data_IF_794551232807
#
_entry.id   IF_794551232807
#
_cell.length_a   1.000
_cell.length_b   1.000
_cell.length_c   1.000
_cell.angle_alpha   90.00
_cell.angle_beta   90.00
_cell.angle_gamma   90.00
#
_symmetry.space_group_name_H-M   'P 1'
#
loop_
_entity.id
_entity.type
_entity.pdbx_description
1 polymer ?
#
# COMPACT_ATOMS: atom_id res chain seq x y z
N UNK A 1 14.50 24.55 -20.54
CA UNK A 1 14.05 23.71 -21.42
C UNK A 1 14.06 22.76 -20.76
N UNK A 2 12.85 22.00 -19.92
CA UNK A 2 12.82 20.72 -19.65
C UNK A 2 12.82 19.91 -20.93
N UNK A 3 13.95 19.17 -20.98
CA UNK A 3 14.17 17.92 -21.61
C UNK A 3 13.33 17.26 -21.36
N UNK A 4 11.96 17.15 -20.52
CA UNK A 4 11.67 15.84 -20.34
C UNK A 4 11.06 14.21 -20.73
N UNK A 5 12.19 13.83 -19.52
CA UNK A 5 12.12 12.58 -19.43
C UNK A 5 10.57 12.12 -19.62
N UNK A 6 10.22 10.82 -20.70
CA UNK A 6 9.03 10.29 -20.78
C UNK A 6 8.07 10.26 -19.43
N UNK A 7 6.93 11.01 -19.71
CA UNK A 7 6.07 10.89 -18.20
C UNK A 7 5.04 9.68 -18.29
N UNK A 8 5.06 8.68 -19.77
CA UNK A 8 4.08 7.86 -19.84
C UNK A 8 3.47 8.42 -20.38
N UNK A 9 3.03 9.75 -20.92
CA UNK A 9 1.77 9.76 -22.00
C UNK A 9 2.35 9.67 -23.33
N UNK A 10 3.30 9.36 -23.80
CA UNK A 10 3.53 8.61 -25.08
C UNK A 10 3.82 7.21 -25.03
N UNK A 11 3.02 6.60 -25.79
CA UNK A 11 2.37 5.38 -26.02
C UNK A 11 3.30 4.79 -27.49
N UNK A 12 3.68 5.71 -28.64
CA UNK A 12 4.30 5.25 -30.00
C UNK A 12 4.77 4.14 -30.25
N UNK A 13 5.79 4.04 -29.10
CA UNK A 13 6.73 2.91 -29.31
C UNK A 13 5.73 1.59 -29.10
N UNK A 14 4.47 1.76 -28.65
CA UNK A 14 3.80 0.27 -28.11
C UNK A 14 2.46 0.27 -28.65
N UNK A 15 2.15 1.21 -29.38
CA UNK A 15 0.72 1.30 -30.18
C UNK A 15 0.88 -0.05 -30.42
N UNK A 16 1.11 -0.34 -31.53
CA UNK A 16 0.65 -1.80 -32.27
C UNK A 16 0.48 -2.91 -31.02
N UNK A 17 1.15 -2.84 -30.14
CA UNK A 17 1.51 -3.92 -28.73
C UNK A 17 -0.15 -4.08 -27.63
N UNK A 18 -0.80 -2.46 -27.74
CA UNK A 18 -1.72 -2.33 -26.88
C UNK A 18 -2.83 -2.04 -27.63
N UNK A 19 -2.93 -2.08 -29.80
CA UNK A 19 -4.39 -2.05 -29.79
C UNK A 19 -5.53 -2.58 -29.50
N UNK A 20 -5.26 -3.99 -29.23
CA UNK A 20 -6.29 -4.68 -28.97
C UNK A 20 -6.01 -5.70 -28.04
N UNK A 21 -6.52 -6.69 -27.20
CA UNK A 21 -6.19 -7.67 -26.29
C UNK A 21 -5.77 -7.14 -24.71
N UNK A 22 -6.33 -5.72 -24.68
CA UNK A 22 -5.70 -5.15 -23.33
C UNK A 22 -6.69 -5.38 -22.36
N UNK A 23 -7.20 -5.66 -21.22
CA UNK A 23 -7.77 -6.01 -20.00
C UNK A 23 -7.76 -5.29 -19.05
N UNK A 24 -6.71 -4.90 -18.74
CA UNK A 24 -6.37 -3.78 -17.30
C UNK A 24 -5.06 -3.08 -17.71
N UNK A 25 -5.27 -1.92 -17.28
CA UNK A 25 -4.04 -0.89 -17.51
C UNK A 25 -3.62 -0.64 -15.54
N UNK A 26 -2.40 -0.33 -15.30
CA UNK A 26 -2.00 -0.15 -14.12
C UNK A 26 -0.91 1.25 -14.32
N UNK A 27 -0.43 2.16 -13.30
CA UNK A 27 0.02 3.23 -13.96
C UNK A 27 1.38 3.53 -12.10
N UNK A 28 2.64 3.77 -12.52
CA UNK A 28 3.18 4.97 -11.34
C UNK A 28 2.41 5.90 -11.68
N UNK A 29 3.47 6.88 -11.37
CA UNK A 29 3.77 8.17 -11.17
C UNK A 29 4.28 8.83 -12.91
N UNK A 30 4.67 7.94 -13.39
CA UNK A 30 5.93 8.19 -14.69
C UNK A 30 5.77 7.15 -15.99
N UNK A 31 4.83 6.00 -15.44
CA UNK A 31 4.85 5.06 -16.06
C UNK A 31 3.60 4.46 -15.83
N UNK A 32 3.10 3.22 -17.17
CA UNK A 32 2.01 2.45 -17.18
C UNK A 32 2.67 1.15 -17.25
N UNK A 33 2.02 0.20 -17.38
CA UNK A 33 1.63 -1.12 -17.31
C UNK A 33 0.47 -1.84 -18.05
N UNK A 34 -0.02 -2.51 -19.33
CA UNK A 34 -0.98 -2.90 -19.50
C UNK A 34 -1.05 -4.27 -19.63
N UNK A 35 -1.92 -5.33 -18.49
CA UNK A 35 -2.09 -6.65 -18.81
C UNK A 35 -3.18 -6.94 -19.52
N UNK A 36 -2.57 -7.83 -20.45
CA UNK A 36 -3.15 -8.45 -22.11
C UNK A 36 -4.20 -9.63 -21.48
N UNK A 37 -4.95 -9.96 -22.45
CA UNK A 37 -5.95 -11.01 -22.45
C UNK A 37 -4.98 -12.64 -21.73
N UNK A 38 -4.18 -13.00 -22.79
CA UNK A 38 -2.99 -14.01 -22.53
C UNK A 38 -2.02 -13.44 -21.52
N UNK A 39 -2.37 -13.15 -20.41
CA UNK A 39 -1.36 -12.63 -19.33
C UNK A 39 -0.06 -12.39 -19.69
N UNK A 40 -0.29 -11.98 -20.60
CA UNK A 40 1.46 -10.97 -21.12
C UNK A 40 1.04 -9.37 -20.73
N UNK A 41 2.04 -8.74 -20.33
CA UNK A 41 2.27 -7.34 -19.88
C UNK A 41 3.57 -6.39 -20.97
N UNK A 42 2.84 -5.48 -21.40
CA UNK A 42 3.40 -3.98 -21.88
C UNK A 42 3.43 -3.06 -21.28
N UNK A 43 4.70 -2.60 -21.18
CA UNK A 43 5.12 -1.36 -20.11
C UNK A 43 5.83 -0.22 -21.17
N UNK A 44 5.05 1.26 -20.79
CA UNK A 44 6.11 2.42 -21.35
C UNK A 44 5.63 3.52 -20.51
N UNK A 45 6.44 4.29 -20.87
CA UNK A 45 7.21 5.58 -20.07
C UNK A 45 8.35 5.79 -19.56
N UNK A 46 8.55 6.41 -18.21
CA UNK A 46 10.27 6.15 -17.66
C UNK A 46 10.46 5.04 -17.58
N UNK A 47 11.34 4.59 -18.39
CA UNK A 47 12.32 3.41 -18.14
C UNK A 47 13.14 3.17 -16.85
N UNK A 48 13.40 3.95 -15.97
CA UNK A 48 13.97 3.46 -14.61
C UNK A 48 12.87 3.41 -13.69
N UNK A 49 11.60 4.29 -13.84
CA UNK A 49 10.45 3.73 -13.01
C UNK A 49 9.25 3.35 -13.86
N UNK A 50 9.35 2.03 -14.47
CA UNK A 50 8.88 0.63 -14.80
C UNK A 50 8.32 0.94 -16.39
N UNK A 51 8.83 2.20 -17.32
CA UNK A 51 8.47 2.26 -18.80
C UNK A 51 8.95 1.17 -19.15
N UNK A 52 10.10 0.27 -18.68
CA UNK A 52 10.68 -0.29 -19.68
C UNK A 52 10.77 -2.18 -18.61
N UNK A 53 10.20 -3.09 -19.35
CA UNK A 53 10.40 -4.31 -18.44
C UNK A 53 11.69 -4.98 -18.10
N UNK A 54 12.95 -4.41 -19.05
CA UNK A 54 14.10 -4.91 -18.56
C UNK A 54 14.43 -6.55 -18.31
N UNK A 55 14.95 -6.71 -17.71
CA UNK A 55 15.36 -8.40 -17.22
C UNK A 55 13.97 -9.36 -17.14
N UNK A 56 12.80 -8.42 -16.64
CA UNK A 56 11.48 -9.31 -16.34
C UNK A 56 10.68 -9.44 -17.34
N UNK A 57 10.94 -9.01 -18.36
CA UNK A 57 10.56 -8.91 -19.90
C UNK A 57 10.15 -11.00 -20.20
N UNK A 58 10.74 -11.90 -20.15
CA UNK A 58 10.92 -13.09 -20.56
C UNK A 58 9.97 -14.38 -19.17
N UNK A 59 9.80 -13.49 -18.13
CA UNK A 59 8.74 -13.69 -17.04
C UNK A 59 7.67 -13.39 -17.01
N UNK A 60 7.38 -12.15 -17.48
CA UNK A 60 5.91 -11.31 -18.37
C UNK A 60 5.38 -11.80 -19.49
N UNK A 61 5.73 -12.45 -20.43
CA UNK A 61 5.51 -12.76 -21.54
C UNK A 61 3.78 -14.07 -21.24
N UNK A 62 3.52 -14.17 -20.27
CA UNK A 62 2.57 -14.66 -19.88
C UNK A 62 1.99 -14.99 -18.58
N UNK A 63 0.33 -15.63 -18.21
CA UNK A 63 0.10 -15.76 -17.22
C UNK A 63 0.14 -15.27 -16.10
N UNK A 64 0.13 -13.76 -16.21
CA UNK A 64 -0.07 -12.45 -15.09
C UNK A 64 -1.50 -12.02 -14.97
N UNK A 65 -2.16 -12.32 -13.78
CA UNK A 65 -3.35 -12.05 -13.23
C UNK A 65 -3.26 -10.74 -12.42
N UNK A 66 -2.64 -10.00 -12.25
CA UNK A 66 -3.10 -8.81 -11.98
C UNK A 66 -1.51 -8.13 -11.85
N UNK A 67 -1.68 -6.85 -11.49
CA UNK A 67 -0.12 -5.67 -11.13
C UNK A 67 -0.65 -5.02 -9.97
N UNK A 68 0.60 -4.62 -8.77
CA UNK A 68 0.30 -4.21 -8.03
C UNK A 68 1.28 -2.85 -8.46
N UNK A 69 1.39 -1.52 -7.73
CA UNK A 69 2.32 -0.53 -8.12
C UNK A 69 2.43 -0.19 -7.04
N UNK A 70 4.20 0.40 -6.73
CA UNK A 70 4.10 1.57 -6.21
C UNK A 70 3.79 2.95 -6.44
N UNK A 71 4.55 3.87 -6.29
CA UNK A 71 4.83 5.34 -7.02
C UNK A 71 6.05 5.14 -8.01
N UNK A 72 6.95 4.17 -8.29
CA UNK A 72 7.95 3.91 -9.17
C UNK A 72 8.10 2.55 -9.57
N UNK A 73 7.14 2.01 -9.18
CA UNK A 73 7.83 0.03 -9.63
C UNK A 73 6.76 -0.30 -10.02
N UNK A 74 6.42 -1.47 -10.32
CA UNK A 74 5.06 -2.41 -10.69
C UNK A 74 5.94 -4.11 -10.23
N UNK A 75 4.94 -4.77 -9.47
CA UNK A 75 5.11 -6.04 -9.35
C UNK A 75 3.74 -6.69 -9.68
N UNK A 76 3.87 -7.74 -10.25
CA UNK A 76 3.06 -9.13 -11.20
C UNK A 76 2.64 -10.26 -10.30
N UNK A 77 1.52 -10.32 -10.20
CA UNK A 77 1.32 -11.45 -9.33
C UNK A 77 0.93 -12.45 -10.79
N UNK A 78 1.59 -13.79 -10.62
CA UNK A 78 1.28 -14.35 -11.93
C UNK A 78 0.53 -15.52 -11.26
N UNK A 79 -0.23 -16.73 -12.02
CA UNK A 79 -1.04 -17.65 -11.71
C UNK A 79 -0.53 -19.16 -10.71
N UNK A 80 0.58 -18.98 -11.42
CA UNK A 80 1.18 -19.69 -10.46
C UNK A 80 1.40 -19.20 -8.81
N UNK A 81 0.81 -18.19 -8.53
CA UNK A 81 1.70 -17.57 -7.26
C UNK A 81 2.67 -16.84 -7.04
N UNK A 82 3.76 -16.70 -8.25
CA UNK A 82 4.68 -16.41 -8.59
C UNK A 82 4.63 -14.65 -8.66
N UNK A 83 5.60 -13.68 -7.96
CA UNK A 83 5.84 -12.44 -8.04
C UNK A 83 7.07 -11.94 -8.69
N UNK A 84 6.68 -11.11 -9.68
CA UNK A 84 7.93 -10.51 -10.68
C UNK A 84 7.56 -8.63 -10.99
N UNK A 85 8.64 -8.37 -10.42
CA UNK A 85 8.90 -6.93 -10.18
C UNK A 85 9.58 -6.06 -11.45
N UNK A 86 10.15 -5.06 -11.65
CA UNK A 86 10.44 -4.33 -11.99
C UNK A 86 10.64 -2.63 -12.03
N UNK A 87 10.95 -1.90 -12.24
CA UNK A 87 10.81 -0.22 -12.29
C UNK A 87 12.02 0.03 -11.56
N UNK A 88 11.77 1.26 -10.40
CA UNK A 88 13.12 1.77 -9.19
C UNK A 88 13.27 0.84 -8.35
N UNK A 89 14.79 0.27 -8.60
CA UNK A 89 15.07 -0.99 -7.99
C UNK A 89 15.22 -0.77 -6.13
N UNK A 90 14.59 0.47 -5.74
CA UNK A 90 15.46 0.62 -4.41
C UNK A 90 14.32 1.37 -3.79
N UNK A 91 12.89 1.28 -4.69
CA UNK A 91 11.41 1.82 -4.25
C UNK A 91 10.48 0.32 -4.73
N UNK A 92 11.31 -0.90 -4.82
CA UNK A 92 10.31 -2.30 -4.87
C UNK A 92 10.62 -3.13 -6.09
N UNK A 93 10.97 -1.84 -6.75
CA UNK A 93 11.18 -2.68 -8.25
C UNK A 93 12.49 -4.13 -8.26
N UNK A 94 13.20 -4.33 -7.74
CA UNK A 94 14.26 -5.09 -6.85
C UNK A 94 13.06 -5.84 -5.87
N UNK A 95 13.29 -6.93 -5.32
CA UNK A 95 12.86 -7.72 -3.95
C UNK A 95 13.83 -8.07 -2.92
N UNK A 96 14.25 -6.75 -2.49
CA UNK A 96 15.31 -6.35 -1.49
C UNK A 96 14.46 -5.37 -0.39
N UNK A 97 15.21 -5.65 0.58
CA UNK A 97 14.80 -4.41 2.03
C UNK A 97 15.53 -3.75 1.60
N UNK A 98 15.11 -2.20 1.78
CA UNK A 98 16.12 -1.22 1.40
C UNK A 98 15.72 -0.61 2.22
N UNK A 99 17.24 -0.50 3.42
CA UNK A 99 16.78 1.00 3.75
C UNK A 99 18.12 2.01 3.55
N UNK A 100 16.84 3.35 3.41
CA UNK A 100 18.11 4.51 2.94
C UNK A 100 18.10 5.48 4.59
N UNK A 101 19.04 5.81 4.75
CA UNK A 101 19.55 7.09 5.54
C UNK A 101 18.72 8.35 5.04
N UNK A 102 17.61 9.01 5.92
CA UNK A 102 16.66 10.19 4.95
C UNK A 102 17.35 10.96 4.74
N UNK A 103 18.56 11.23 4.52
CA UNK A 103 19.93 12.09 3.96
C UNK A 103 19.80 12.25 2.53
N UNK A 104 19.64 10.87 2.09
CA UNK A 104 20.02 10.47 0.56
C UNK A 104 18.87 11.04 -0.86
N UNK A 105 17.73 11.67 -0.55
CA UNK A 105 16.47 12.50 -1.38
C UNK A 105 17.37 13.19 -1.93
N UNK A 106 18.43 13.79 -1.92
CA UNK A 106 19.31 14.96 -3.11
C UNK A 106 20.36 13.89 -3.60
N UNK A 107 20.31 12.84 -3.58
CA UNK A 107 20.91 12.36 -4.83
C UNK A 107 20.64 12.01 -6.08
N UNK A 108 21.43 13.02 -7.07
CA UNK A 108 21.09 12.89 -8.45
C UNK A 108 20.78 11.14 -9.25
N UNK A 109 20.50 10.74 -9.86
CA UNK A 109 20.02 9.63 -10.00
C UNK A 109 21.07 8.64 -10.88
N UNK A 110 23.24 9.25 -10.60
CA UNK A 110 23.53 8.35 -11.30
C UNK A 110 24.60 7.83 -10.05
N UNK A 111 24.76 8.35 -8.95
CA UNK A 111 25.33 8.01 -7.70
C UNK A 111 24.44 7.06 -6.76
N UNK A 112 23.48 6.12 -6.60
CA UNK A 112 23.05 5.39 -5.76
C UNK A 112 24.00 4.45 -5.89
N UNK A 113 24.66 4.28 -4.25
CA UNK A 113 25.34 2.90 -3.81
C UNK A 113 24.31 1.70 -4.53
N UNK A 114 25.58 0.64 -4.64
CA UNK A 114 24.87 -0.53 -4.74
C UNK A 114 24.84 -1.19 -3.39
N UNK A 115 23.69 -0.82 -2.90
CA UNK A 115 22.34 -1.50 -1.83
C UNK A 115 22.52 -2.48 -1.83
N UNK A 116 23.50 -3.64 -1.09
CA UNK A 116 23.14 -4.90 -0.72
C UNK A 116 22.23 -5.33 0.66
N UNK A 117 20.28 -5.26 -0.34
CA UNK A 117 19.76 -5.51 0.24
C UNK A 117 19.26 -6.93 0.75
N UNK A 118 18.52 -7.08 1.80
CA UNK A 118 18.58 -8.60 2.21
C UNK A 118 17.07 -9.45 1.29
N UNK A 119 18.03 -9.96 0.51
CA UNK A 119 16.66 -10.64 -1.18
C UNK A 119 16.00 -11.20 -0.60
N UNK A 120 14.72 -11.01 -0.81
CA UNK A 120 12.87 -11.82 -0.34
C UNK A 120 12.96 -12.60 -1.75
N UNK A 121 13.25 -12.73 -2.61
CA UNK A 121 13.44 -13.85 -4.29
C UNK A 121 12.64 -14.90 -4.00
N UNK A 122 13.21 -15.92 -2.92
CA UNK A 122 13.27 -17.51 -2.68
C UNK A 122 11.29 -17.24 -2.39
N UNK A 123 11.16 -16.55 -1.41
CA UNK A 123 10.02 -15.99 -0.50
C UNK A 123 9.26 -15.77 -1.66
N UNK A 124 9.09 -15.02 -2.81
CA UNK A 124 8.10 -14.76 -3.41
C UNK A 124 7.63 -16.18 -4.98
N UNK A 125 8.48 -16.96 -4.71
CA UNK A 125 8.91 -17.82 -6.16
C UNK A 125 7.29 -18.86 -6.31
N UNK A 126 6.49 -18.62 -5.18
CA UNK A 126 5.57 -19.30 -5.21
C UNK A 126 4.27 -18.78 -4.06
N UNK A 127 2.94 -18.98 -4.45
CA UNK A 127 2.53 -19.11 -3.04
C UNK A 127 1.91 -17.85 -2.80
N UNK A 128 2.03 -16.89 -3.46
CA UNK A 128 1.18 -16.02 -3.39
C UNK A 128 0.16 -15.56 -3.71
N UNK A 129 -0.92 -14.81 -2.90
CA UNK A 129 -1.94 -15.09 -3.41
C UNK A 129 -2.44 -13.14 -3.79
N UNK A 130 -1.83 -12.36 -2.57
CA UNK A 130 -2.41 -11.00 -3.36
C UNK A 130 -1.19 -10.47 -3.06
N UNK A 131 -0.80 -8.92 -3.32
CA UNK A 131 0.35 -8.05 -3.04
C UNK A 131 -0.38 -6.46 -2.93
N UNK A 132 0.05 -5.93 -2.21
CA UNK A 132 -0.55 -4.75 -1.53
C UNK A 132 0.69 -4.19 -1.77
N UNK A 133 0.48 -2.65 -1.68
CA UNK A 133 1.66 -1.41 -1.85
C UNK A 133 1.19 -0.02 -1.32
N UNK A 134 2.13 0.16 -0.68
CA UNK A 134 2.86 1.90 0.01
C UNK A 134 3.20 2.36 -1.42
N UNK A 135 3.23 3.40 -1.08
CA UNK A 135 3.67 4.83 -2.12
C UNK A 135 5.41 3.77 -2.58
N UNK A 136 6.50 3.54 -1.76
CA UNK A 136 7.68 2.88 -2.08
C UNK A 136 8.00 1.07 -1.28
N UNK A 137 7.11 0.66 -1.14
CA UNK A 137 7.05 -1.09 -1.01
C UNK A 137 6.21 -1.27 -0.84
N UNK A 138 6.15 -3.11 -0.72
CA UNK A 138 5.22 -4.16 -1.34
C UNK A 138 5.04 -4.85 0.01
N UNK A 139 3.65 -5.61 0.16
CA UNK A 139 3.56 -6.51 1.23
C UNK A 139 2.96 -7.45 0.11
N UNK A 140 3.16 -8.99 0.12
CA UNK A 140 2.62 -9.91 -0.22
C UNK A 140 1.98 -11.30 1.01
N UNK A 141 0.93 -11.40 0.44
CA UNK A 141 0.32 -11.87 1.31
C UNK A 141 0.09 -13.58 0.40
N UNK A 142 0.57 -14.50 1.17
CA UNK A 142 0.12 -15.67 1.00
C UNK A 142 -0.91 -16.54 1.49
N UNK A 143 -0.71 -17.73 0.40
CA UNK A 143 -1.81 -18.69 0.11
C UNK A 143 -1.94 -19.03 2.06
N UNK A 144 -0.98 -19.55 2.83
CA UNK A 144 -0.46 -19.80 3.90
C UNK A 144 -1.33 -19.13 4.82
N UNK A 145 -1.12 -17.62 4.86
CA UNK A 145 -1.39 -16.77 5.40
C UNK A 145 -0.17 -15.83 6.09
N UNK A 146 1.03 -16.38 5.43
CA UNK A 146 2.30 -15.41 6.09
C UNK A 146 2.79 -14.41 4.83
N UNK A 147 2.90 -13.45 5.29
CA UNK A 147 3.64 -12.31 4.72
C UNK A 147 4.79 -11.62 4.40
N UNK A 148 5.38 -11.56 3.07
CA UNK A 148 6.45 -11.30 2.73
C UNK A 148 6.68 -9.33 1.91
N UNK A 149 7.61 -8.86 2.80
CA UNK A 149 7.57 -7.43 2.53
C UNK A 149 9.04 -7.20 1.92
N UNK A 150 9.03 -6.12 0.94
CA UNK A 150 10.10 -5.67 0.10
C UNK A 150 9.60 -4.38 -0.02
N UNK A 151 10.79 -3.57 -0.60
CA UNK A 151 10.90 -1.88 -0.86
C UNK A 151 11.74 -1.43 0.25
N UNK A 152 11.54 -0.21 0.06
CA UNK A 152 11.83 0.93 1.09
C UNK A 152 11.38 0.47 2.55
N UNK A 153 12.14 0.46 3.53
CA UNK A 153 11.97 0.11 4.97
C UNK A 153 11.67 1.24 6.04
N UNK A 154 11.55 2.73 5.58
CA UNK A 154 10.15 3.48 6.13
C UNK A 154 9.17 3.44 5.18
N UNK A 155 8.33 2.90 4.47
CA UNK A 155 7.53 2.78 3.89
C UNK A 155 6.98 1.15 4.18
N UNK A 156 7.42 0.43 4.93
CA UNK A 156 7.21 -1.19 5.21
C UNK A 156 7.84 -1.60 4.58
N UNK A 157 8.77 -1.88 3.50
CA UNK A 157 9.64 -2.42 3.09
C UNK A 157 9.95 -4.10 4.15
N UNK A 158 9.97 -3.28 5.41
CA UNK A 158 10.95 -4.22 6.29
C UNK A 158 9.51 -4.31 7.34
N UNK A 159 9.52 -5.81 8.22
CA UNK A 159 8.47 -6.33 8.91
C UNK A 159 8.80 -6.76 10.32
N UNK A 160 10.16 -7.10 10.30
CA UNK A 160 11.36 -8.04 11.20
C UNK A 160 10.84 -7.66 12.95
N UNK A 161 10.42 -6.40 13.05
CA UNK A 161 10.09 -5.80 14.54
C UNK A 161 8.33 -6.89 14.57
N UNK A 162 7.71 -7.05 13.77
CA UNK A 162 6.16 -8.02 13.66
C UNK A 162 6.10 -9.38 13.04
N UNK A 163 7.58 -9.58 12.56
CA UNK A 163 7.71 -10.62 11.72
C UNK A 163 6.67 -12.02 12.31
N UNK A 164 6.94 -12.69 13.32
CA UNK A 164 6.61 -13.48 14.12
C UNK A 164 5.06 -13.62 14.09
N UNK A 165 3.89 -12.43 13.57
CA UNK A 165 2.94 -12.44 14.29
C UNK A 165 2.29 -12.28 12.89
N UNK A 166 2.84 -12.28 11.56
CA UNK A 166 2.57 -12.17 10.57
C UNK A 166 3.26 -13.64 9.63
N UNK A 167 3.45 -14.84 10.55
CA UNK A 167 3.82 -16.04 10.21
C UNK A 167 1.94 -16.95 10.06
N UNK A 168 1.91 -16.87 9.08
CA UNK A 168 0.90 -17.83 8.81
C UNK A 168 -1.10 -17.73 9.42
N UNK A 169 -0.72 -16.29 10.06
CA UNK A 169 -2.11 -15.94 10.47
C UNK A 169 -3.17 -14.28 9.86
N UNK A 170 -2.34 -14.17 8.93
CA UNK A 170 -2.87 -12.69 8.15
C UNK A 170 -3.63 -13.56 6.97
N UNK A 171 -5.28 -12.70 7.28
CA UNK A 171 -6.70 -12.56 6.36
C UNK A 171 -6.28 -11.75 5.50
N UNK A 172 -6.01 -10.47 5.91
CA UNK A 172 -6.03 -9.29 4.94
C UNK A 172 -5.12 -8.24 5.39
N UNK A 173 -4.69 -7.28 4.58
CA UNK A 173 -3.69 -6.12 4.74
C UNK A 173 -4.11 -5.08 4.01
N UNK A 174 -4.28 -3.81 4.71
CA UNK A 174 -4.23 -2.58 4.20
C UNK A 174 -3.41 -1.73 4.00
N UNK A 175 -3.23 -0.78 3.26
CA UNK A 175 -1.94 0.02 3.05
C UNK A 175 -2.11 1.23 2.86
N UNK A 176 -1.72 2.32 3.91
CA UNK A 176 -1.68 3.75 3.44
C UNK A 176 -0.61 4.01 2.76
N UNK A 177 -0.56 5.31 2.82
CA UNK A 177 0.97 5.92 1.55
C UNK A 177 2.38 5.46 2.49
N UNK A 178 2.36 4.90 3.36
CA UNK A 178 3.83 4.22 3.90
C UNK A 178 4.02 3.49 5.04
N UNK A 179 2.51 2.72 5.55
CA UNK A 179 2.79 1.75 6.57
C UNK A 179 1.28 0.84 6.05
N UNK A 180 1.50 -0.40 6.33
CA UNK A 180 0.39 -1.34 6.62
C UNK A 180 -0.24 -1.85 7.76
N UNK A 181 -1.64 -2.26 7.54
CA UNK A 181 -1.68 -2.89 9.04
C UNK A 181 -2.21 -4.13 8.21
N UNK A 182 -2.20 -5.18 8.62
CA UNK A 182 -2.71 -6.53 8.88
C UNK A 182 -3.57 -7.11 9.90
N UNK A 183 -4.71 -7.18 9.54
CA UNK A 183 -5.56 -8.17 10.65
C UNK A 183 -5.47 -9.89 10.42
N UNK A 184 -5.40 -10.67 11.41
CA UNK A 184 -4.95 -11.54 11.76
C UNK A 184 -6.62 -12.50 12.07
N UNK A 185 -5.96 -13.82 11.92
CA UNK A 185 -7.25 -14.85 11.99
C UNK A 185 -8.06 -14.61 13.58
N UNK A 186 -7.57 -13.91 14.91
CA UNK A 186 -7.84 -13.90 15.82
C UNK A 186 -8.66 -12.63 15.77
N UNK A 187 -8.47 -12.09 14.92
CA UNK A 187 -9.36 -10.20 15.04
C UNK A 187 -8.63 -9.54 15.65
N UNK A 188 -6.86 -9.52 15.82
CA UNK A 188 -6.31 -8.61 16.39
C UNK A 188 -5.19 -7.80 15.11
N UNK A 189 -4.78 -6.60 15.35
CA UNK A 189 -4.33 -5.90 14.20
C UNK A 189 -3.01 -5.45 14.26
N UNK A 190 -1.80 -5.92 13.51
CA UNK A 190 -0.59 -5.83 13.04
C UNK A 190 -0.27 -4.47 12.40
N UNK A 191 0.53 -3.24 12.84
CA UNK A 191 1.07 -2.27 11.68
C UNK A 191 2.32 -2.31 11.78
N UNK A 192 2.77 -1.90 10.93
CA UNK A 192 4.47 -1.92 10.51
C UNK A 192 4.95 -0.66 9.87
N UNK A 193 6.11 -0.14 9.26
CA UNK A 193 6.17 0.82 8.05
C UNK A 193 6.38 2.24 8.98
N UNK A 194 6.59 3.61 8.04
CA UNK A 194 6.18 4.82 8.86
C UNK A 194 5.69 4.92 10.23
N UNK A 195 6.69 5.09 11.21
CA UNK A 195 6.30 5.30 12.40
C UNK A 195 4.59 6.13 12.89
N UNK A 196 5.05 8.09 11.84
CA UNK A 196 3.81 8.51 12.01
C UNK A 196 2.42 7.45 11.61
N UNK A 197 2.84 6.92 10.68
CA UNK A 197 1.52 6.59 10.32
C UNK A 197 0.82 5.42 11.15
N UNK A 198 1.65 5.15 12.31
CA UNK A 198 1.39 4.11 13.02
C UNK A 198 0.99 4.67 14.14
N UNK A 199 0.85 6.46 14.61
CA UNK A 199 0.99 6.65 15.75
C UNK A 199 -0.83 6.97 16.36
N UNK A 200 -0.23 6.44 17.65
CA UNK A 200 -1.68 6.00 18.20
C UNK A 200 -1.81 6.02 20.05
N UNK A 201 -2.75 6.08 20.54
CA UNK A 201 -2.85 5.96 21.71
C UNK A 201 -2.39 4.62 22.47
N UNK A 202 -1.97 4.92 23.94
CA UNK A 202 -2.01 3.79 24.67
C UNK A 202 -3.25 2.68 24.65
N UNK A 203 -4.89 3.18 24.57
CA UNK A 203 -5.70 3.00 24.49
C UNK A 203 -5.99 2.14 23.01
N UNK A 204 -5.73 2.70 22.00
CA UNK A 204 -5.92 2.22 20.79
C UNK A 204 -5.05 1.24 20.51
N UNK A 205 -3.80 0.58 21.29
CA UNK A 205 -2.81 0.04 20.84
C UNK A 205 -3.30 -0.93 21.76
N UNK A 206 -4.06 -1.38 22.98
CA UNK A 206 -4.29 -2.30 23.78
C UNK A 206 -5.57 -2.91 22.87
N UNK A 207 -6.28 -1.95 22.40
CA UNK A 207 -7.61 -2.61 21.60
C UNK A 207 -7.27 -3.30 20.37
N UNK A 208 -6.33 -2.77 19.27
CA UNK A 208 -5.82 -3.46 18.31
C UNK A 208 -5.33 -4.86 18.79
N UNK A 209 -4.22 -5.12 19.63
CA UNK A 209 -3.73 -6.43 20.69
C UNK A 209 -4.83 -7.50 21.07
N UNK A 210 -6.61 -6.55 21.82
CA UNK A 210 -7.17 -7.94 22.12
C UNK A 210 -7.89 -8.54 20.81
N UNK A 211 -7.75 -8.00 19.85
CA UNK A 211 -8.55 -8.35 18.77
C UNK A 211 -10.53 -8.41 18.68
N UNK A 212 -10.68 -8.87 18.23
CA UNK A 212 -12.03 -8.75 17.76
C UNK A 212 -12.42 -7.48 16.30
N UNK A 213 -11.55 -7.45 15.25
CA UNK A 213 -11.82 -6.31 14.52
C UNK A 213 -12.10 -7.57 12.97
N UNK A 214 -13.35 -6.83 12.35
CA UNK A 214 -13.65 -7.90 10.94
C UNK A 214 -13.08 -7.25 9.94
N UNK A 215 -12.52 -5.70 9.86
CA UNK A 215 -12.08 -5.12 8.49
C UNK A 215 -11.04 -4.15 9.23
N UNK A 216 -9.78 -4.01 8.25
CA UNK A 216 -9.40 -2.31 8.79
C UNK A 216 -9.18 -1.80 7.01
N UNK A 217 -9.56 -0.44 7.02
CA UNK A 217 -9.67 0.19 6.00
C UNK A 217 -8.48 1.65 6.05
N UNK A 218 -7.69 1.74 5.05
CA UNK A 218 -6.27 3.13 5.35
C UNK A 218 -6.58 4.07 4.14
N UNK A 219 -6.18 5.12 4.62
CA UNK A 219 -6.59 6.42 4.18
C UNK A 219 -5.26 6.56 3.66
N UNK A 220 -4.40 7.57 3.19
CA UNK A 220 -3.20 8.19 3.02
C UNK A 220 -2.29 7.99 4.18
N UNK A 221 -2.89 8.72 5.15
CA UNK A 221 -2.42 8.96 5.87
C UNK A 221 -2.39 8.32 7.76
N UNK A 222 -3.42 6.84 7.71
CA UNK A 222 -3.75 6.51 8.81
C UNK A 222 -4.66 5.26 7.87
N UNK A 223 -5.40 5.00 9.05
CA UNK A 223 -5.98 3.51 9.45
C UNK A 223 -7.32 3.76 9.93
N UNK A 224 -8.68 2.94 9.89
CA UNK A 224 -9.47 2.51 11.06
C UNK A 224 -9.88 0.95 10.71
N UNK A 225 -10.02 0.69 11.99
CA UNK A 225 -10.65 -0.89 11.99
C UNK A 225 -11.81 -0.85 12.68
N UNK A 226 -12.81 -1.47 11.90
CA UNK A 226 -14.43 -1.92 12.08
C UNK A 226 -14.41 -3.49 13.09
N UNK A 227 -14.71 -3.34 14.36
CA UNK A 227 -15.10 -4.37 15.07
C UNK A 227 -16.44 -5.12 14.96
N UNK A 228 -16.33 -6.27 15.56
CA UNK A 228 -17.26 -7.62 15.22
C UNK A 228 -18.59 -7.24 15.89
N UNK A 229 -18.83 -6.17 17.27
CA UNK A 229 -19.64 -5.67 17.35
C UNK A 229 -20.13 -4.00 16.98
N UNK A 230 -19.52 -3.61 16.02
CA UNK A 230 -19.83 -2.57 15.39
C UNK A 230 -18.91 -1.08 16.05
N UNK A 231 -18.20 -1.34 16.96
CA UNK A 231 -17.33 -0.40 17.11
C UNK A 231 -16.35 0.03 16.21
N UNK A 232 -15.76 1.55 15.93
CA UNK A 232 -14.52 1.96 15.01
C UNK A 232 -13.70 2.26 15.84
N UNK A 233 -12.49 1.93 15.34
CA UNK A 233 -11.05 2.12 15.93
C UNK A 233 -10.15 2.69 15.03
N UNK A 234 -9.84 3.95 15.86
CA UNK A 234 -8.72 4.78 13.77
C UNK A 234 -7.48 5.22 14.91
N UNK A 235 -6.30 5.02 13.94
CA UNK A 235 -4.83 5.60 14.43
C UNK A 235 -4.04 6.00 12.97
N UNK A 236 -3.06 7.04 13.09
CA UNK A 236 -2.48 7.38 12.56
C UNK A 236 -2.24 9.21 12.79
N UNK A 237 -1.90 9.76 11.70
CA UNK A 237 -2.24 11.29 11.16
C UNK A 237 -3.30 11.63 10.22
N UNK A 238 -3.49 13.45 10.62
CA UNK A 238 -4.17 13.69 9.16
C UNK A 238 -3.83 14.11 8.06
N UNK A 239 -2.44 14.79 8.62
CA UNK A 239 -1.63 15.38 7.26
C UNK A 239 -0.21 14.67 7.11
N UNK A 240 0.64 15.19 6.00
CA UNK A 240 1.71 14.41 5.61
C UNK A 240 2.95 16.10 5.84
N UNK A 241 2.39 16.80 6.92
CA UNK A 241 3.38 17.75 7.21
C UNK A 241 3.86 17.76 9.11
N UNK A 242 4.95 17.21 8.05
CA UNK A 242 6.11 16.72 9.36
C UNK A 242 6.31 18.01 10.24
N UNK A 243 5.98 18.71 10.79
CA UNK A 243 5.89 19.95 11.50
C UNK A 243 6.07 19.14 13.04
N UNK A 244 7.52 18.99 13.72
CA UNK A 244 7.07 18.46 14.88
C UNK A 244 6.97 19.62 15.84
N UNK A 245 5.89 19.06 16.50
CA UNK A 245 4.74 19.74 17.84
C UNK A 245 3.64 19.89 17.10
N UNK A 246 3.21 19.21 16.13
CA UNK A 246 1.59 19.64 16.17
C UNK A 246 1.06 17.68 16.11
N UNK A 247 -0.07 17.73 17.24
CA UNK A 247 -0.63 16.12 17.60
C UNK A 247 -1.50 16.30 16.61
N UNK A 248 -1.53 16.40 15.32
CA UNK A 248 -2.10 15.82 13.87
C UNK A 248 -2.75 14.03 13.89
N UNK A 249 -3.23 13.65 15.28
CA UNK A 249 -3.57 12.12 15.25
C UNK A 249 -5.26 12.59 14.88
N UNK A 250 -5.24 11.51 13.97
CA UNK A 250 -6.55 11.10 13.38
C UNK A 250 -7.67 11.32 14.58
N UNK A 251 -8.23 12.11 15.20
CA UNK A 251 -9.30 12.64 16.07
C UNK A 251 -10.73 12.25 15.86
N UNK A 252 -11.31 11.28 17.00
CA UNK A 252 -12.59 10.82 16.62
C UNK A 252 -13.09 11.77 17.80
N UNK A 253 -13.06 12.47 18.39
CA UNK A 253 -13.20 12.84 20.03
C UNK A 253 -14.54 13.36 19.83
N UNK A 254 -15.21 14.55 18.83
CA UNK A 254 -16.58 14.87 18.57
C UNK A 254 -17.48 13.66 18.04
N UNK A 255 -17.18 12.29 17.64
CA UNK A 255 -17.60 11.32 17.16
C UNK A 255 -17.55 9.70 17.70
N UNK A 256 -16.75 10.05 18.72
CA UNK A 256 -16.34 8.92 19.21
C UNK A 256 -17.99 8.32 20.32
N UNK A 257 -18.84 8.42 20.25
CA UNK A 257 -20.24 8.04 20.75
C UNK A 257 -20.84 7.38 19.79
N UNK A 258 -21.19 7.87 18.82
CA UNK A 258 -21.33 7.35 17.34
C UNK A 258 -20.48 6.49 16.43
N UNK A 259 -19.48 5.94 17.19
CA UNK A 259 -18.30 4.96 16.73
C UNK A 259 -18.22 4.22 17.24
N UNK A 260 -19.06 4.16 18.84
CA UNK A 260 -18.64 2.69 19.69
C UNK A 260 -19.44 1.90 19.61
N UNK A 261 -20.54 2.16 18.49
CA UNK A 261 -21.31 0.75 18.24
C UNK A 261 -22.25 0.80 16.69
N UNK A 262 -23.01 0.08 16.36
CA UNK A 262 -23.94 0.17 15.01
C UNK A 262 -23.22 0.57 13.27
N UNK A 263 -21.77 0.45 13.62
CA UNK A 263 -21.23 0.82 12.24
C UNK A 263 -21.22 -0.20 11.47
N UNK A 264 -21.51 -1.00 10.33
CA UNK A 264 -21.48 -1.57 9.18
C UNK A 264 -20.56 -1.96 8.13
N UNK A 265 -20.41 -0.62 7.96
CA UNK A 265 -19.13 -0.45 7.03
C UNK A 265 -18.06 0.89 7.33
N UNK A 266 -16.90 0.73 6.88
CA UNK A 266 -15.94 1.93 6.69
C UNK A 266 -15.43 1.99 5.36
N UNK A 267 -15.71 3.28 5.09
CA UNK A 267 -15.20 3.76 4.05
C UNK A 267 -14.05 4.89 4.00
N UNK A 268 -12.89 5.35 3.17
CA UNK A 268 -11.77 6.41 3.48
C UNK A 268 -12.09 7.31 1.80
N UNK A 269 -11.37 8.70 2.03
CA UNK A 269 -11.51 9.52 1.13
C UNK A 269 -9.75 9.24 1.12
N UNK A 270 -8.64 10.27 0.65
CA UNK A 270 -7.32 10.60 0.72
C UNK A 270 -7.03 11.20 2.38
N UNK A 271 -7.92 11.46 2.58
CA UNK A 271 -7.63 12.37 3.91
C UNK A 271 -8.63 12.44 5.27
N UNK A 272 -9.71 11.50 5.18
CA UNK A 272 -10.84 11.23 5.82
C UNK A 272 -11.44 10.15 5.84
N UNK A 273 -12.11 9.68 6.75
CA UNK A 273 -13.00 7.89 6.79
C UNK A 273 -13.97 8.70 7.37
N UNK A 274 -15.32 7.36 6.86
CA UNK A 274 -16.68 7.37 7.01
C UNK A 274 -17.06 6.51 7.40
N UNK A 275 -17.97 6.53 8.33
CA UNK A 275 -18.41 5.28 9.39
C UNK A 275 -20.48 5.05 8.12
N UNK A 276 -20.87 4.27 7.79
CA UNK A 276 -22.34 3.80 7.12
C UNK A 276 -22.72 3.13 8.56
N UNK A 277 -23.64 3.36 9.43
CA UNK A 277 -24.37 3.05 10.37
C UNK A 277 -25.59 2.08 9.88
N UNK A 278 -26.20 1.19 10.76
CA UNK A 278 -27.30 0.10 10.59
C UNK A 278 -28.41 1.02 10.72
N UNK A 279 -28.82 2.29 11.02
CA UNK A 279 -29.76 2.69 10.92
C UNK A 279 -30.40 3.51 9.82
N UNK A 280 -28.79 3.41 8.69
CA UNK A 280 -28.27 4.21 7.67
C UNK A 280 -27.71 5.83 7.74
N UNK A 281 -27.47 6.31 8.58
CA UNK A 281 -26.76 7.07 8.97
C UNK A 281 -25.65 7.29 8.72
N UNK A 282 -24.56 8.43 8.52
CA UNK A 282 -22.94 8.26 8.13
C UNK A 282 -22.05 9.27 8.99
N UNK A 283 -21.39 8.70 9.51
CA UNK A 283 -20.59 9.36 10.40
C UNK A 283 -18.72 9.54 10.09
N UNK A 284 -18.55 11.06 9.74
CA UNK A 284 -17.43 11.00 9.21
C UNK A 284 -16.54 11.99 10.31
N UNK A 285 -15.24 11.27 10.23
CA UNK A 285 -13.74 12.16 11.01
C UNK A 285 -12.46 12.05 10.19
N UNK A 286 -11.46 12.54 10.60
CA UNK A 286 -10.22 13.08 9.97
C UNK A 286 -9.86 13.86 9.45
N UNK A 287 -9.68 14.77 8.36
CA UNK A 287 -9.34 15.94 8.22
C UNK A 287 -11.00 17.00 7.37
N UNK A 288 -11.15 17.99 8.94
CA UNK A 288 -12.43 18.42 8.20
C UNK A 288 -12.81 19.26 6.95
N UNK A 289 -11.46 19.71 6.14
CA UNK A 289 -11.59 20.16 5.18
C UNK A 289 -12.14 19.15 4.29
N UNK A 290 -11.11 17.69 4.15
CA UNK A 290 -11.13 17.44 2.91
C UNK A 290 -12.52 15.98 3.08
N UNK A 291 -13.25 16.50 4.15
CA UNK A 291 -14.89 15.38 4.33
C UNK A 291 -14.43 14.42 5.61
N UNK A 292 -13.90 15.09 6.41
CA UNK A 292 -13.63 14.49 7.98
C UNK A 292 -15.25 15.03 8.73
N UNK A 293 -15.97 16.01 8.46
CA UNK A 293 -16.84 17.08 8.58
C UNK A 293 -18.13 16.69 8.07
N UNK A 294 -19.28 15.95 8.54
CA UNK A 294 -20.26 16.08 7.90
C UNK A 294 -21.44 17.17 8.47
N UNK A 295 -21.19 18.17 9.45
CA UNK A 295 -21.91 19.47 9.62
C UNK A 295 -22.78 20.11 8.62
N UNK A 296 -21.60 20.59 7.66
CA UNK A 296 -22.18 21.08 6.37
C UNK A 296 -23.35 20.24 5.54
N UNK A 297 -23.85 19.44 5.51
CA UNK A 297 -24.63 18.61 4.80
C UNK A 297 -26.25 18.10 5.55
N UNK A 298 -26.20 18.27 6.72
CA UNK A 298 -27.35 18.47 7.21
C UNK A 298 -28.76 19.15 7.16
#
# INVERSE_FOLDING_TARGET
IDTGSPRGGDSSEVADLISSGVVDVFSTRYAFAALKEDGSVVAWGDPLRGGELGSSRKLLQGGVQTIASTGTSFAALKSNGRVVTWGDPYRGGKKEIIDFDRNHWAMSQGDLPDVDGESVRPLLRSGVREIYSTRYAYAALKKDGSVVTWGLVDSGGEASQVESRLKGNVVSIAASRYAFAALLKNGSIVTWGDPEAQRMTAETRRALRRGQFQSVTANRYGFAALGVDGNVVSWGTTSSERNPGSDYLIDTTDVQESLSEGVVEVFSSGYAFAALKEDGSVVAWGDSIKGGDTKAVD
#
